data_IF_015457127436
#
_entry.id   IF_015457127436
#
_cell.length_a   1.000
_cell.length_b   1.000
_cell.length_c   1.000
_cell.angle_alpha   90.00
_cell.angle_beta   90.00
_cell.angle_gamma   90.00
#
_symmetry.space_group_name_H-M   'P 1'
#
loop_
_entity.id
_entity.type
_entity.pdbx_description
1 polymer ?
#
# COMPACT_ATOMS: atom_id res chain seq x y z
N UNK A 1 -3.98 -6.80 -8.15
CA UNK A 1 -3.81 -6.97 -6.89
C UNK A 1 -4.40 -6.44 -5.85
N UNK A 2 -5.55 -7.30 -4.98
CA UNK A 2 -5.61 -6.47 -4.11
C UNK A 2 -4.39 -6.11 -2.46
N UNK A 3 -5.03 -4.74 -2.39
CA UNK A 3 -3.62 -3.89 -1.75
C UNK A 3 -3.08 -4.81 -0.40
N UNK A 4 -4.17 -5.15 0.58
CA UNK A 4 -4.21 -6.43 1.30
C UNK A 4 -3.08 -7.69 1.03
N UNK A 5 -3.28 -7.72 0.02
CA UNK A 5 -2.56 -9.13 -0.65
C UNK A 5 -1.06 -8.98 -0.66
N UNK A 6 -0.74 -7.23 -1.42
CA UNK A 6 0.07 -7.10 -1.96
C UNK A 6 1.12 -6.73 -0.27
N UNK A 7 0.68 -5.97 0.61
CA UNK A 7 0.76 -5.41 2.04
C UNK A 7 1.26 -6.92 2.22
N UNK A 8 0.35 -8.13 2.68
CA UNK A 8 1.07 -9.60 3.16
C UNK A 8 2.22 -10.01 2.74
N UNK A 9 2.22 -10.21 1.53
CA UNK A 9 3.10 -10.50 0.69
C UNK A 9 4.98 -9.67 1.24
N UNK A 10 4.53 -8.35 1.41
CA UNK A 10 5.94 -7.83 1.16
C UNK A 10 6.43 -7.70 2.71
N UNK A 11 5.54 -8.00 3.78
CA UNK A 11 5.83 -8.23 5.04
C UNK A 11 6.51 -9.44 4.95
N UNK A 12 5.72 -10.52 4.77
CA UNK A 12 5.85 -11.82 4.92
C UNK A 12 7.58 -12.26 4.06
N UNK A 13 7.97 -11.39 3.07
CA UNK A 13 9.21 -11.54 2.23
C UNK A 13 10.45 -10.62 3.10
N UNK A 14 10.13 -9.63 3.12
CA UNK A 14 10.87 -8.45 3.38
C UNK A 14 11.00 -7.95 4.39
N UNK A 15 9.87 -8.02 5.30
CA UNK A 15 9.31 -7.14 7.05
C UNK A 15 10.96 -7.61 8.01
N UNK A 16 11.77 -8.40 7.83
CA UNK A 16 12.66 -8.96 8.82
C UNK A 16 14.19 -8.41 8.18
N UNK A 17 13.95 -8.46 6.87
CA UNK A 17 15.13 -7.52 5.85
C UNK A 17 15.22 -6.76 5.37
N UNK A 18 14.23 -5.62 5.63
CA UNK A 18 13.92 -4.34 5.18
C UNK A 18 14.60 -3.46 6.52
N UNK A 19 15.39 -1.97 6.24
CA UNK A 19 15.69 -1.20 7.13
C UNK A 19 14.11 -0.35 7.72
N UNK A 20 13.89 -0.32 9.08
CA UNK A 20 13.04 0.13 8.94
C UNK A 20 12.77 1.54 8.87
N UNK A 21 13.66 2.41 8.71
CA UNK A 21 12.99 3.79 8.72
C UNK A 21 13.20 3.94 6.97
N UNK A 22 13.16 3.45 6.28
CA UNK A 22 13.38 2.99 4.68
C UNK A 22 11.80 2.63 4.10
N UNK A 23 11.97 1.56 4.51
CA UNK A 23 10.80 0.44 3.97
C UNK A 23 9.87 0.29 5.03
N UNK A 24 10.04 -0.60 6.28
CA UNK A 24 9.11 -0.89 7.14
C UNK A 24 8.06 0.03 7.46
N UNK A 25 8.21 1.69 7.62
CA UNK A 25 7.36 2.49 7.99
C UNK A 25 6.19 2.68 6.83
N UNK A 26 6.46 2.19 5.70
CA UNK A 26 5.10 2.70 4.63
C UNK A 26 4.57 0.98 4.94
N UNK A 27 4.93 0.04 5.01
CA UNK A 27 3.94 -1.15 5.92
C UNK A 27 3.46 -1.36 7.06
N UNK A 28 3.74 -0.84 8.09
CA UNK A 28 3.66 -0.04 9.52
C UNK A 28 2.36 0.89 10.13
N UNK A 29 1.23 0.42 9.95
CA UNK A 29 0.33 1.35 10.03
C UNK A 29 0.23 2.28 11.23
N UNK A 30 0.90 1.25 12.34
CA UNK A 30 1.07 2.04 13.59
C UNK A 30 1.49 3.53 13.55
N UNK A 31 2.77 3.54 13.03
CA UNK A 31 3.89 4.96 12.49
C UNK A 31 2.82 6.26 12.05
N UNK A 32 1.90 5.78 11.62
CA UNK A 32 0.90 7.00 10.83
C UNK A 32 0.03 7.75 11.73
N UNK A 33 -0.03 8.37 11.89
CA UNK A 33 -1.05 9.13 12.96
C UNK A 33 -2.52 9.17 12.36
N UNK A 34 -3.37 8.87 13.15
CA UNK A 34 -4.72 8.34 12.41
C UNK A 34 -5.36 9.45 12.20
N UNK A 35 -5.09 10.75 12.46
CA UNK A 35 -5.72 12.39 12.16
C UNK A 35 -4.59 12.22 10.36
N UNK A 36 -3.56 11.68 10.07
CA UNK A 36 -3.35 11.64 8.62
C UNK A 36 -3.51 10.06 7.88
N UNK A 37 -3.43 9.86 8.44
CA UNK A 37 -4.38 8.26 8.00
C UNK A 37 -5.43 8.29 7.54
N UNK A 38 -6.59 9.05 8.12
CA UNK A 38 -7.87 9.50 8.12
C UNK A 38 -8.81 8.11 7.92
N UNK A 39 -7.56 7.19 8.98
CA UNK A 39 -8.67 5.82 9.01
C UNK A 39 -8.45 4.79 7.92
N UNK A 40 -7.73 5.41 7.03
CA UNK A 40 -7.53 4.55 5.93
C UNK A 40 -6.60 3.35 5.94
N UNK A 41 -7.04 2.17 5.89
CA UNK A 41 -6.06 1.29 5.97
C UNK A 41 -4.81 1.08 4.61
N UNK A 42 -3.25 0.93 5.20
CA UNK A 42 -2.50 0.64 4.21
C UNK A 42 -2.14 2.13 3.43
N UNK A 43 -1.81 3.04 4.40
CA UNK A 43 -2.01 5.01 3.70
C UNK A 43 -0.42 5.20 3.46
N UNK A 44 0.79 4.24 4.31
CA UNK A 44 2.09 4.91 4.09
C UNK A 44 2.00 3.78 2.71
N UNK A 45 2.17 2.56 2.22
CA UNK A 45 1.46 1.57 1.47
C UNK A 45 1.55 2.25 0.36
N UNK A 46 0.04 2.70 0.19
CA UNK A 46 -0.79 3.71 -0.85
C UNK A 46 0.58 4.82 -1.06
N UNK A 47 0.96 5.68 -0.45
CA UNK A 47 1.70 7.01 -0.26
C UNK A 47 3.29 6.66 -1.15
N UNK A 48 3.93 5.20 -0.82
CA UNK A 48 5.00 4.79 -1.29
C UNK A 48 4.56 4.49 -3.02
N UNK A 49 3.26 3.80 -3.16
CA UNK A 49 3.38 3.52 -4.56
C UNK A 49 2.78 4.90 -5.26
N UNK A 50 2.38 5.75 -4.87
CA UNK A 50 2.07 6.95 -5.84
C UNK A 50 3.06 7.86 -6.30
N UNK A 51 4.51 7.33 -5.24
CA UNK A 51 6.00 8.07 -5.50
C UNK A 51 6.31 7.67 -6.61
N UNK A 52 6.21 6.10 -7.27
CA UNK A 52 6.88 5.58 -8.60
C UNK A 52 5.07 5.01 -9.80
N UNK A 53 4.26 6.58 -10.31
CA UNK A 53 3.59 6.09 -10.91
C UNK A 53 3.83 5.33 -12.46
N UNK A 54 4.94 5.68 -12.62
CA UNK A 54 5.47 5.07 -14.03
C UNK A 54 5.59 3.28 -13.85
N UNK A 55 5.66 2.66 -12.56
CA UNK A 55 5.13 1.40 -12.25
C UNK A 55 4.03 1.10 -12.01
N UNK A 56 3.19 1.39 -11.57
CA UNK A 56 2.16 1.23 -10.65
C UNK A 56 1.02 2.25 -10.82
N UNK A 57 -0.42 1.58 -11.03
CA UNK A 57 -1.48 1.68 -11.14
C UNK A 57 -2.38 1.20 -9.94
N UNK A 58 -3.15 2.38 -9.00
CA UNK A 58 -3.94 2.28 -8.00
C UNK A 58 -4.79 2.36 -8.24
N UNK A 59 -6.12 1.41 -7.86
CA UNK A 59 -7.70 1.47 -8.30
C UNK A 59 -8.30 1.16 -7.34
N UNK A 60 -9.06 1.93 -6.85
CA UNK A 60 -10.23 2.40 -5.62
C UNK A 60 -11.42 1.97 -5.75
N UNK A 61 -12.16 0.98 -5.68
CA UNK A 61 -13.36 0.79 -5.85
C UNK A 61 -14.38 0.68 -4.62
N UNK A 62 -15.93 1.49 -4.69
CA UNK A 62 -16.05 1.40 -3.61
C UNK A 62 -17.57 0.61 -3.79
N UNK A 63 -18.16 0.41 -2.55
CA UNK A 63 -18.94 -0.66 -2.70
C UNK A 63 -20.08 -0.19 -1.17
N UNK A 64 -20.93 0.78 -1.71
CA UNK A 64 -21.74 1.16 -0.33
C UNK A 64 -20.67 2.08 0.62
N UNK A 65 -20.89 1.75 1.63
CA UNK A 65 -19.76 2.11 2.58
C UNK A 65 -18.50 1.55 2.62
N UNK A 66 -18.00 0.63 1.92
CA UNK A 66 -17.03 -0.44 1.58
C UNK A 66 -15.77 0.22 0.44
N UNK A 67 -14.52 0.29 1.09
CA UNK A 67 -13.21 0.68 0.51
C UNK A 67 -12.80 -0.45 -0.31
N UNK A 68 -12.01 -0.97 -1.32
CA UNK A 68 -11.49 -1.80 -1.82
C UNK A 68 -10.38 -1.07 -2.72
N UNK A 69 -9.44 -1.15 -2.46
CA UNK A 69 -8.33 -0.81 -3.11
C UNK A 69 -7.33 -2.12 -3.52
N UNK A 70 -6.39 -1.80 -4.88
CA UNK A 70 -5.88 -2.74 -5.91
C UNK A 70 -4.84 -1.77 -6.42
N UNK A 71 -4.25 -2.59 -6.77
CA UNK A 71 -2.55 -2.34 -7.45
C UNK A 71 -2.14 -3.18 -8.41
N UNK A 72 -2.20 -2.65 -9.67
CA UNK A 72 -1.45 -3.24 -10.75
C UNK A 72 -0.06 -2.57 -11.39
N UNK A 73 0.61 -3.63 -12.11
CA UNK A 73 2.13 -2.72 -12.94
C UNK A 73 1.14 -2.59 -13.99
N UNK A 74 2.25 -1.16 -14.60
CA UNK A 74 1.69 -0.22 -15.79
C UNK A 74 2.15 -1.49 -16.80
N UNK A 75 3.06 -2.15 -17.01
CA UNK A 75 3.05 -3.55 -18.21
C UNK A 75 2.06 -4.39 -18.19
N UNK A 76 1.47 -4.48 -17.32
CA UNK A 76 0.28 -5.62 -16.96
C UNK A 76 -1.29 -4.99 -17.66
N UNK A 77 -1.57 -3.58 -18.06
CA UNK A 77 -2.29 -3.07 -18.68
C UNK A 77 -2.35 -3.23 -20.67
N UNK A 78 -1.44 -3.75 -20.77
CA UNK A 78 -0.97 -3.83 -22.75
C UNK A 78 -1.48 -4.79 -22.95
#
# INVERSE_FOLDING_TARGET
MPMRKLHTELVDRFGNVWHHTRVRKYLTWEEWSPIIAKGRPWFGLLELLRKHPEHFVINTKWKGRAISEFVSLVSLLS
#
